data_IF_788340921144
#
_entry.id   IF_788340921144
#
_cell.length_a   1.000
_cell.length_b   1.000
_cell.length_c   1.000
_cell.angle_alpha   90.00
_cell.angle_beta   90.00
_cell.angle_gamma   90.00
#
_symmetry.space_group_name_H-M   'P 1'
#
loop_
_entity.id
_entity.type
_entity.pdbx_description
1 polymer ?
#
# COMPACT_ATOMS: atom_id res chain seq x y z
N UNK A 1 -20.53 -1.72 14.26
CA UNK A 1 -19.63 -1.78 13.13
C UNK A 1 -20.22 -1.43 11.65
N UNK A 2 -19.60 -0.60 10.85
CA UNK A 2 -20.77 -0.34 9.93
C UNK A 2 -21.00 -1.26 9.08
N UNK A 3 -20.36 -2.54 8.79
CA UNK A 3 -20.17 -3.40 7.55
C UNK A 3 -19.61 -3.28 6.40
N UNK A 4 -19.40 -1.97 5.97
CA UNK A 4 -18.67 -1.22 4.55
C UNK A 4 -18.44 -1.75 4.08
N UNK A 5 -18.09 -3.34 4.06
CA UNK A 5 -17.07 -4.10 2.96
C UNK A 5 -17.70 -5.26 3.44
N UNK A 6 -19.09 -5.42 3.52
CA UNK A 6 -20.04 -6.62 4.00
C UNK A 6 -20.08 -7.28 2.64
N UNK A 7 -19.30 -8.52 2.48
CA UNK A 7 -19.52 -9.38 1.62
C UNK A 7 -18.39 -9.25 0.56
N UNK A 8 -17.72 -8.38 0.60
CA UNK A 8 -16.58 -8.17 -0.30
C UNK A 8 -14.83 -9.07 -0.20
N UNK A 9 -14.38 -9.50 -1.42
CA UNK A 9 -12.95 -10.26 -0.85
C UNK A 9 -11.77 -9.17 -1.11
N UNK A 10 -10.83 -9.25 -0.05
CA UNK A 10 -9.69 -8.49 -0.34
C UNK A 10 -8.44 -9.31 -0.28
N UNK A 11 -7.55 -8.71 -1.40
CA UNK A 11 -6.06 -9.09 -1.27
C UNK A 11 -5.29 -7.62 -0.93
N UNK A 12 -4.74 -7.94 0.47
CA UNK A 12 -3.41 -6.66 1.05
C UNK A 12 -2.57 -7.33 0.75
N UNK A 13 -1.50 -6.96 0.22
CA UNK A 13 -0.02 -6.98 0.00
C UNK A 13 0.73 -6.28 1.23
N UNK A 14 1.74 -6.79 1.66
CA UNK A 14 2.08 -6.23 2.88
C UNK A 14 2.22 -6.49 4.16
N UNK A 15 1.17 -7.52 4.24
CA UNK A 15 -0.27 -7.19 5.84
C UNK A 15 0.71 -7.85 6.71
N UNK A 16 1.71 -8.32 6.90
CA UNK A 16 2.51 -9.44 7.68
C UNK A 16 3.05 -8.11 8.75
N UNK A 17 2.98 -6.55 8.18
CA UNK A 17 2.81 -5.44 9.63
C UNK A 17 2.59 -4.37 9.41
N UNK A 18 3.09 -3.00 9.82
CA UNK A 18 2.16 -1.87 9.48
C UNK A 18 1.06 -1.53 8.96
N UNK A 19 0.89 -0.62 7.93
CA UNK A 19 -0.47 -0.25 6.97
C UNK A 19 -0.89 -1.39 6.43
N UNK A 20 -0.35 -2.48 6.09
CA UNK A 20 -1.28 -3.30 5.36
C UNK A 20 -1.99 -4.45 6.52
N UNK A 21 -0.92 -4.80 7.47
CA UNK A 21 -1.83 -5.15 9.14
C UNK A 21 -2.86 -4.58 9.36
N UNK A 22 -2.93 -3.51 9.92
CA UNK A 22 -3.86 -2.51 10.20
C UNK A 22 -4.91 -2.13 8.56
N UNK A 23 -4.50 -2.37 7.79
CA UNK A 23 -6.01 -1.86 6.66
C UNK A 23 -6.51 -3.74 6.58
N UNK A 24 -5.97 -4.66 6.75
CA UNK A 24 -6.50 -6.37 6.45
C UNK A 24 -7.45 -6.25 7.98
N UNK A 25 -6.98 -6.28 9.32
CA UNK A 25 -7.38 -5.74 10.42
C UNK A 25 -8.79 -5.26 10.33
N UNK A 26 -8.49 -3.81 9.68
CA UNK A 26 -10.29 -2.92 9.45
C UNK A 26 -11.08 -3.65 8.42
N UNK A 27 -10.43 -3.88 7.27
CA UNK A 27 -11.18 -4.19 6.56
C UNK A 27 -12.27 -5.69 6.80
N UNK A 28 -11.76 -6.77 7.24
CA UNK A 28 -12.11 -7.87 8.23
C UNK A 28 -13.10 -7.39 9.30
N UNK A 29 -13.12 -6.12 9.78
CA UNK A 29 -13.89 -5.69 10.83
C UNK A 29 -15.17 -4.94 10.33
N UNK A 30 -14.74 -4.92 9.53
CA UNK A 30 -15.75 -4.12 7.92
C UNK A 30 -16.84 -5.03 7.26
N UNK A 31 -16.59 -6.27 7.77
CA UNK A 31 -17.57 -7.25 6.97
C UNK A 31 -16.39 -7.92 5.87
N UNK A 32 -15.16 -7.68 5.21
CA UNK A 32 -14.45 -8.43 4.08
C UNK A 32 -13.92 -9.88 4.34
N UNK A 33 -14.03 -10.76 3.77
CA UNK A 33 -12.72 -11.84 3.57
C UNK A 33 -11.47 -10.86 3.25
N UNK A 34 -10.69 -11.10 4.16
CA UNK A 34 -9.19 -11.11 3.20
C UNK A 34 -8.02 -11.72 3.41
N UNK A 35 -7.56 -12.25 2.29
CA UNK A 35 -6.01 -12.99 1.98
C UNK A 35 -4.89 -11.74 2.62
N UNK A 36 -4.33 -12.22 3.49
CA UNK A 36 -2.94 -11.35 3.80
C UNK A 36 -1.97 -12.16 3.53
N UNK A 37 -0.97 -11.15 2.46
CA UNK A 37 -0.31 -11.84 1.87
C UNK A 37 1.26 -10.57 1.64
N UNK A 38 2.16 -11.54 2.59
CA UNK A 38 3.57 -11.02 2.56
C UNK A 38 4.85 -11.80 2.54
N UNK A 39 5.86 -11.13 2.26
CA UNK A 39 6.86 -11.99 2.10
C UNK A 39 7.51 -12.18 3.53
N UNK A 40 7.15 -12.21 4.37
CA UNK A 40 7.15 -12.71 6.00
C UNK A 40 5.88 -13.85 6.11
N UNK A 41 6.09 -14.87 5.50
CA UNK A 41 5.01 -15.51 6.30
C UNK A 41 4.54 -15.88 7.24
N UNK A 42 5.63 -15.74 8.48
CA UNK A 42 5.25 -15.46 10.14
C UNK A 42 3.78 -14.23 10.22
N UNK A 43 4.53 -13.67 9.99
CA UNK A 43 3.93 -12.38 10.11
C UNK A 43 2.59 -12.04 9.26
N UNK A 44 2.55 -12.56 8.13
CA UNK A 44 0.92 -12.35 7.58
C UNK A 44 0.12 -13.88 7.80
N UNK A 45 0.36 -14.68 8.35
CA UNK A 45 -0.25 -16.11 9.79
C UNK A 45 -0.73 -15.18 11.25
N UNK A 46 0.34 -14.10 11.26
CA UNK A 46 -0.13 -13.78 13.09
C UNK A 46 -1.34 -12.79 12.41
N UNK A 47 -1.66 -11.88 11.32
CA UNK A 47 -2.24 -11.01 10.99
C UNK A 47 -3.81 -12.03 10.51
N UNK A 48 -3.28 -12.94 9.69
CA UNK A 48 -4.79 -13.80 9.56
C UNK A 48 -5.12 -14.59 10.71
N UNK A 49 -4.01 -14.53 11.80
CA UNK A 49 -4.95 -15.44 12.69
C UNK A 49 -5.42 -14.49 14.32
N UNK A 50 -4.91 -12.88 14.28
CA UNK A 50 -5.93 -12.26 14.62
C UNK A 50 -7.40 -11.81 14.87
N UNK A 51 -7.63 -11.64 13.02
CA UNK A 51 -8.31 -12.02 12.63
C UNK A 51 -9.66 -13.10 12.28
N UNK A 52 -9.21 -14.01 12.16
CA UNK A 52 -9.62 -15.01 12.38
C UNK A 52 -10.49 -16.13 11.63
N UNK A 53 -11.58 -16.45 11.09
CA UNK A 53 -12.17 -17.14 10.42
C UNK A 53 -12.37 -16.33 8.93
N UNK A 54 -12.53 -14.96 9.01
CA UNK A 54 -12.25 -13.67 7.84
C UNK A 54 -11.12 -13.86 7.28
N UNK A 55 -10.32 -14.45 7.67
CA UNK A 55 -9.06 -14.01 6.87
C UNK A 55 -7.92 -15.87 6.38
N UNK A 56 -7.45 -15.32 5.79
CA UNK A 56 -6.36 -16.21 4.98
C UNK A 56 -5.16 -15.70 4.93
N UNK A 57 -3.44 -16.51 5.03
CA UNK A 57 -2.62 -15.72 4.81
C UNK A 57 -1.57 -17.16 3.72
N UNK A 58 -0.76 -16.12 2.99
CA UNK A 58 0.31 -17.29 2.05
C UNK A 58 1.25 -15.93 1.81
N UNK A 59 2.32 -16.54 1.78
CA UNK A 59 3.60 -16.37 1.87
C UNK A 59 3.72 -16.40 0.33
N UNK A 60 4.22 -14.36 -0.12
CA UNK A 60 4.42 -14.37 -1.60
C UNK A 60 5.63 -12.75 -1.65
N UNK A 61 6.60 -13.08 -2.45
CA UNK A 61 7.54 -12.35 -3.29
C UNK A 61 6.64 -11.35 -4.57
N UNK A 62 6.17 -10.42 -3.86
CA UNK A 62 5.62 -9.61 -5.44
C UNK A 62 6.15 -9.33 -6.04
N UNK A 63 7.79 -9.56 -6.31
CA UNK A 63 8.53 -9.32 -7.44
C UNK A 63 8.17 -10.43 -8.59
N UNK A 64 8.02 -11.34 -8.02
CA UNK A 64 7.76 -12.70 -8.54
C UNK A 64 6.42 -13.17 -9.35
N UNK A 65 6.31 -12.94 -10.19
CA UNK A 65 4.89 -12.97 -11.07
C UNK A 65 3.77 -14.70 -10.98
N UNK A 66 4.47 -15.18 -10.87
CA UNK A 66 3.83 -16.88 -10.82
C UNK A 66 3.28 -16.58 -9.49
N UNK A 67 3.86 -16.21 -8.21
CA UNK A 67 3.80 -16.19 -7.05
C UNK A 67 2.37 -15.04 -6.72
N UNK A 68 2.43 -14.14 -7.38
CA UNK A 68 1.32 -12.99 -7.32
C UNK A 68 -0.01 -13.85 -8.23
N UNK A 69 0.17 -14.15 -9.23
CA UNK A 69 -1.06 -14.76 -9.99
C UNK A 69 -1.76 -16.22 -8.89
N UNK A 70 -0.51 -16.54 -8.19
CA UNK A 70 -0.66 -17.93 -7.29
C UNK A 70 -1.95 -17.71 -6.36
N UNK A 71 -0.94 -16.51 -5.69
CA UNK A 71 -2.19 -15.30 -4.53
C UNK A 71 -3.59 -15.36 -4.53
N UNK A 72 -3.84 -14.85 -5.82
CA UNK A 72 -5.17 -14.35 -6.51
C UNK A 72 -5.52 -15.78 -6.47
N UNK A 73 -5.57 -16.84 -7.49
CA UNK A 73 -5.82 -17.85 -7.63
C UNK A 73 -6.49 -18.65 -6.07
N UNK A 74 -5.69 -18.68 -5.61
CA UNK A 74 -6.32 -18.80 -4.04
C UNK A 74 -6.74 -18.29 -3.47
N UNK A 75 -6.69 -16.97 -3.43
CA UNK A 75 -8.08 -16.34 -3.16
C UNK A 75 -9.40 -16.35 -3.48
N UNK A 76 -9.43 -16.33 -4.71
CA UNK A 76 -10.69 -16.79 -5.42
C UNK A 76 -11.05 -18.24 -5.40
N UNK A 77 -10.15 -18.87 -4.71
CA UNK A 77 -9.92 -20.15 -4.70
C UNK A 77 -11.11 -20.55 -3.32
N UNK A 78 -11.10 -19.94 -2.42
CA UNK A 78 -11.12 -19.86 -0.52
C UNK A 78 -12.40 -18.92 -0.51
N UNK A 79 -12.79 -17.85 -1.68
CA UNK A 79 -13.39 -16.66 -1.17
C UNK A 79 -14.62 -16.55 -2.05
N UNK A 80 -14.51 -17.52 -3.56
CA UNK A 80 -15.54 -17.33 -4.46
C UNK A 80 -15.51 -15.95 -5.50
N UNK A 81 -14.38 -14.92 -5.09
CA UNK A 81 -13.84 -14.03 -6.29
C UNK A 81 -12.99 -13.27 -5.69
N UNK A 82 -13.04 -11.93 -5.86
CA UNK A 82 -12.13 -10.71 -5.83
C UNK A 82 -12.61 -9.47 -6.39
N UNK A 83 -13.19 -8.52 -4.94
CA UNK A 83 -13.62 -7.04 -5.11
C UNK A 83 -12.32 -6.32 -4.94
N UNK A 84 -11.18 -6.44 -4.06
CA UNK A 84 -10.57 -5.58 -3.65
C UNK A 84 -9.12 -5.99 -3.68
N UNK A 85 -8.35 -4.91 -4.26
CA UNK A 85 -6.63 -5.05 -4.75
C UNK A 85 -6.31 -4.42 -3.71
N UNK A 86 -5.53 -4.64 -2.76
CA UNK A 86 -4.53 -2.94 -1.62
C UNK A 86 -3.04 -3.59 -1.94
N UNK A 87 -2.63 -2.79 -3.21
CA UNK A 87 -1.32 -3.23 -3.37
C UNK A 87 -0.11 -2.55 -2.72
N UNK A 88 -0.27 -2.68 -1.26
CA UNK A 88 0.83 -1.99 -0.29
C UNK A 88 1.87 -2.71 -0.08
N UNK A 89 2.55 -3.27 -0.73
CA UNK A 89 3.60 -4.23 0.18
C UNK A 89 4.68 -3.53 -0.26
N UNK A 90 5.84 -2.76 0.38
CA UNK A 90 7.25 -1.64 -0.39
C UNK A 90 8.03 -1.96 0.65
N UNK A 91 9.17 -1.53 -0.10
CA UNK A 91 10.48 -1.24 1.14
C UNK A 91 10.89 0.10 0.84
N UNK A 92 11.42 1.01 2.07
CA UNK A 92 12.42 1.98 2.12
C UNK A 92 13.88 1.71 1.69
N UNK A 93 14.69 2.59 1.38
CA UNK A 93 15.94 3.08 1.02
C UNK A 93 16.35 4.27 0.53
N UNK A 94 17.38 4.78 1.52
CA UNK A 94 18.35 5.72 0.91
C UNK A 94 19.06 5.76 -0.12
N UNK A 95 19.27 7.31 -0.75
CA UNK A 95 20.25 7.12 -2.20
C UNK A 95 19.80 8.44 -2.74
N UNK A 96 20.67 9.31 -3.12
CA UNK A 96 20.33 10.77 -3.64
C UNK A 96 20.90 9.98 -5.39
N UNK A 97 20.60 10.63 -6.33
CA UNK A 97 20.21 9.95 -7.59
C UNK A 97 21.90 9.40 -7.89
N UNK A 98 23.33 10.47 -7.88
CA UNK A 98 24.63 10.29 -8.08
C UNK A 98 25.02 9.02 -7.26
N UNK A 99 24.41 8.24 -6.31
CA UNK A 99 25.04 7.66 -5.95
C UNK A 99 24.50 5.90 -5.78
N UNK A 100 23.58 6.04 -6.13
CA UNK A 100 22.47 4.80 -6.03
C UNK A 100 22.98 4.00 -7.41
N UNK A 101 23.45 2.61 -6.52
CA UNK A 101 24.06 1.51 -7.81
C UNK A 101 22.85 0.93 -8.43
N UNK A 102 22.97 0.29 -9.62
CA UNK A 102 22.16 0.22 -10.55
C UNK A 102 21.06 -1.31 -10.08
N UNK A 103 21.65 -2.20 -9.35
CA UNK A 103 21.29 -2.83 -8.35
C UNK A 103 20.15 -2.19 -7.30
N UNK A 104 20.55 -0.94 -6.47
CA UNK A 104 19.48 -0.06 -5.87
C UNK A 104 18.63 0.02 -6.16
N UNK A 105 18.39 1.15 -7.39
CA UNK A 105 17.84 1.44 -8.60
C UNK A 105 16.45 0.09 -8.69
N UNK A 106 17.49 -0.75 -9.13
CA UNK A 106 16.65 -2.05 -10.11
C UNK A 106 15.54 -2.59 -8.91
N UNK A 107 16.09 -2.98 -7.83
CA UNK A 107 15.61 -2.96 -6.65
C UNK A 107 14.48 -2.59 -6.14
N UNK A 108 14.49 -1.05 -5.63
CA UNK A 108 13.65 -0.59 -5.79
C UNK A 108 12.56 -0.65 -6.63
N UNK A 109 12.63 -0.11 -7.68
CA UNK A 109 11.70 -0.39 -8.89
C UNK A 109 11.42 -1.58 -8.92
N UNK A 110 11.31 -2.63 -8.94
CA UNK A 110 11.19 -4.14 -8.74
C UNK A 110 9.89 -3.93 -7.82
N UNK A 111 9.89 -3.77 -6.27
CA UNK A 111 9.23 -3.98 -5.15
C UNK A 111 8.28 -2.76 -5.33
N UNK A 112 8.49 -1.40 -5.06
CA UNK A 112 7.81 -0.38 -5.08
C UNK A 112 6.77 0.20 -6.67
N UNK A 113 7.36 -0.46 -7.46
CA UNK A 113 6.50 -0.17 -8.94
C UNK A 113 6.36 -1.19 -9.71
N UNK A 114 6.79 -2.51 -10.01
CA UNK A 114 6.75 -3.52 -10.57
C UNK A 114 5.54 -4.10 -10.14
N UNK A 115 5.95 -5.08 -9.09
CA UNK A 115 4.73 -4.91 -7.93
C UNK A 115 3.85 -4.67 -7.98
N UNK A 116 3.30 -3.20 -7.70
CA UNK A 116 1.97 -2.77 -7.76
C UNK A 116 1.24 -3.39 -9.39
N UNK A 117 1.91 -3.21 -10.79
CA UNK A 117 1.30 -4.06 -11.96
C UNK A 117 1.35 -5.14 -11.55
N UNK A 118 2.38 -5.88 -11.22
CA UNK A 118 1.70 -6.75 -11.23
C UNK A 118 0.32 -7.73 -10.20
N UNK A 119 0.19 -6.95 -9.18
CA UNK A 119 -1.32 -7.33 -8.38
C UNK A 119 -1.97 -6.93 -9.09
N UNK A 120 -2.24 -5.62 -9.74
CA UNK A 120 -2.82 -5.34 -10.79
C UNK A 120 -3.34 -5.73 -11.59
N UNK A 121 -2.45 -5.93 -12.76
CA UNK A 121 -2.45 -7.37 -13.97
C UNK A 121 -3.36 -8.64 -13.34
N UNK A 122 -2.91 -9.28 -12.33
CA UNK A 122 -2.97 -10.60 -11.40
C UNK A 122 -5.08 -10.08 -11.46
N UNK A 123 -5.16 -9.21 -10.49
CA UNK A 123 -6.55 -8.82 -9.89
C UNK A 123 -7.72 -8.39 -10.77
N UNK A 124 -6.96 -7.99 -12.08
CA UNK A 124 -7.95 -6.97 -13.16
C UNK A 124 -9.06 -8.77 -13.87
N UNK A 125 -8.73 -9.87 -13.96
CA UNK A 125 -9.55 -10.79 -14.57
C UNK A 125 -10.68 -11.31 -13.48
N UNK A 126 -9.94 -11.78 -12.34
CA UNK A 126 -10.84 -11.90 -11.22
C UNK A 126 -12.14 -10.80 -11.08
N UNK A 127 -11.70 -9.44 -11.12
CA UNK A 127 -12.60 -8.25 -10.62
C UNK A 127 -13.28 -8.29 -11.85
N UNK A 128 -12.87 -8.50 -13.07
CA UNK A 128 -13.89 -8.31 -14.29
C UNK A 128 -14.82 -9.22 -14.69
N UNK A 129 -14.70 -10.77 -13.94
CA UNK A 129 -15.52 -12.02 -13.54
C UNK A 129 -16.41 -11.62 -12.62
N UNK A 130 -16.08 -10.88 -11.65
CA UNK A 130 -17.21 -10.25 -10.59
C UNK A 130 -17.67 -9.33 -10.50
N UNK A 131 -17.46 -8.69 -11.56
CA UNK A 131 -18.49 -7.76 -12.16
C UNK A 131 -17.99 -6.05 -11.84
N UNK A 132 -17.13 -6.09 -11.40
CA UNK A 132 -16.21 -4.56 -11.07
C UNK A 132 -15.25 -5.09 -9.76
N UNK A 133 -15.01 -3.60 -9.19
CA UNK A 133 -13.69 -4.19 -8.20
C UNK A 133 -13.01 -2.20 -7.81
N UNK A 134 -12.32 -2.69 -6.77
CA UNK A 134 -11.08 -1.50 -5.90
C UNK A 134 -9.92 -2.00 -6.20
N UNK A 135 -9.20 -1.24 -7.19
CA UNK A 135 -7.70 -1.53 -6.71
C UNK A 135 -7.36 -0.03 -5.82
N UNK A 136 -6.05 -0.32 -4.67
CA UNK A 136 -5.84 1.06 -3.89
C UNK A 136 -4.47 0.36 -4.24
N UNK A 137 -3.72 1.29 -4.47
CA UNK A 137 -2.12 1.51 -4.71
C UNK A 137 -1.39 2.03 -4.24
N UNK A 138 -0.81 1.30 -3.14
CA UNK A 138 0.18 2.37 -1.89
C UNK A 138 1.33 3.32 -2.95
N UNK A 139 1.06 4.67 -3.07
CA UNK A 139 2.07 4.92 -3.22
C UNK A 139 2.65 6.15 -2.33
N UNK A 140 2.92 7.24 -2.36
CA UNK A 140 3.66 7.90 -1.44
C UNK A 140 3.61 9.73 -1.63
N UNK A 141 3.77 10.39 -0.65
CA UNK A 141 3.95 12.02 -0.46
C UNK A 141 5.07 12.28 -1.78
N UNK A 142 6.49 10.89 -1.73
CA UNK A 142 7.11 11.30 -2.28
C UNK A 142 6.80 10.70 -3.88
N UNK A 143 6.15 10.79 -4.31
CA UNK A 143 5.72 10.30 -5.48
C UNK A 143 5.06 11.83 -6.33
N UNK A 144 4.46 12.89 -5.34
CA UNK A 144 4.00 14.11 -5.54
C UNK A 144 5.16 15.15 -5.71
N UNK A 145 5.62 14.91 -4.84
CA UNK A 145 6.89 16.28 -4.36
C UNK A 145 8.33 15.57 -4.38
N UNK A 146 9.04 16.33 -4.46
CA UNK A 146 10.35 15.83 -4.43
C UNK A 146 10.99 16.01 -2.81
N UNK A 147 11.50 14.64 -2.64
CA UNK A 147 12.31 14.45 -1.59
C UNK A 147 13.59 13.87 -1.45
N UNK A 148 14.63 15.06 -0.87
CA UNK A 148 16.37 14.77 -0.46
C UNK A 148 16.55 13.45 -0.22
N UNK A 149 17.21 12.78 -1.41
CA UNK A 149 18.00 11.52 -0.61
C UNK A 149 17.40 10.42 -0.55
N UNK A 150 16.03 10.31 -1.42
CA UNK A 150 15.50 8.62 -2.01
C UNK A 150 15.13 9.19 -3.52
N UNK A 151 15.97 9.14 -4.64
CA UNK A 151 15.49 9.50 -5.36
C UNK A 151 14.82 8.08 -6.23
N UNK A 152 15.74 6.99 -6.19
CA UNK A 152 14.70 5.80 -7.05
C UNK A 152 13.39 5.18 -6.25
N UNK A 153 13.39 5.33 -4.58
CA UNK A 153 11.63 5.83 -4.22
C UNK A 153 10.80 6.59 -4.83
N UNK A 154 11.12 8.06 -4.87
CA UNK A 154 10.53 9.02 -5.85
C UNK A 154 9.71 8.53 -7.03
N UNK A 155 10.90 7.95 -7.97
CA UNK A 155 10.57 7.43 -9.06
C UNK A 155 9.88 6.38 -9.29
N UNK A 156 9.92 5.22 -8.33
CA UNK A 156 8.98 4.18 -8.15
C UNK A 156 7.79 5.01 -7.78
N UNK A 157 7.25 5.73 -6.91
CA UNK A 157 6.39 5.95 -6.04
C UNK A 157 5.40 7.08 -7.42
N UNK A 158 6.32 7.33 -7.72
CA UNK A 158 5.75 8.70 -8.63
C UNK A 158 4.69 7.58 -10.14
N UNK A 159 6.08 7.01 -10.50
CA UNK A 159 5.52 5.89 -11.44
C UNK A 159 4.43 4.94 -11.03
N UNK A 160 3.77 4.86 -9.68
CA UNK A 160 2.70 4.17 -9.40
C UNK A 160 1.67 4.79 -9.23
N UNK A 161 1.40 6.24 -9.34
CA UNK A 161 0.57 7.26 -9.46
C UNK A 161 0.66 7.40 -11.11
N UNK A 162 1.06 7.21 -11.81
CA UNK A 162 1.15 7.01 -13.46
C UNK A 162 0.34 6.13 -13.92
N UNK A 163 0.67 4.76 -13.38
CA UNK A 163 -0.36 3.23 -13.14
C UNK A 163 -1.85 3.68 -13.05
N UNK A 164 -1.91 4.10 -11.50
CA UNK A 164 -3.27 4.39 -10.87
C UNK A 164 -4.16 5.39 -12.46
N UNK A 165 -3.93 6.06 -12.81
CA UNK A 165 -4.41 6.96 -13.64
C UNK A 165 -4.94 5.92 -15.05
N UNK A 166 -3.67 5.69 -15.92
CA UNK A 166 -4.15 4.57 -16.69
C UNK A 166 -5.08 3.03 -16.30
N UNK A 167 -4.68 2.83 -15.64
CA UNK A 167 -5.53 1.58 -15.37
C UNK A 167 -7.32 2.31 -15.17
N UNK A 168 -7.00 3.35 -14.11
CA UNK A 168 -8.50 3.95 -14.10
C UNK A 168 -9.43 4.23 -15.40
N UNK A 169 -8.28 4.69 -16.29
CA UNK A 169 -9.41 4.80 -17.83
C UNK A 169 -9.72 3.76 -18.41
N UNK A 170 -8.38 2.89 -18.37
CA UNK A 170 -8.48 1.56 -19.57
C UNK A 170 -9.61 0.59 -18.69
N UNK A 171 -9.99 0.44 -17.35
CA UNK A 171 -10.69 -0.35 -16.67
C UNK A 171 -11.94 0.27 -16.13
N UNK A 172 -12.20 1.62 -16.02
CA UNK A 172 -13.54 2.10 -16.10
C UNK A 172 -14.88 1.72 -16.58
N UNK A 173 -14.51 1.47 -17.97
CA UNK A 173 -15.83 0.92 -18.65
C UNK A 173 -16.48 -0.86 -18.08
N UNK A 174 -15.24 -1.12 -17.45
CA UNK A 174 -15.45 -2.54 -16.55
C UNK A 174 -16.05 -2.43 -15.38
N UNK A 175 -16.02 -1.14 -14.46
CA UNK A 175 -16.55 -0.91 -13.06
C UNK A 175 -15.54 -1.19 -12.08
N UNK A 176 -14.15 -1.13 -12.69
CA UNK A 176 -13.36 -1.18 -11.78
C UNK A 176 -12.66 0.07 -11.27
N UNK A 177 -12.26 0.77 -10.31
CA UNK A 177 -11.50 1.81 -9.72
C UNK A 177 -10.20 1.96 -9.53
N UNK A 178 -9.30 2.58 -9.61
CA UNK A 178 -8.04 2.36 -9.02
C UNK A 178 -7.68 4.18 -8.54
N UNK A 179 -6.79 3.86 -7.65
CA UNK A 179 -6.74 4.94 -6.97
C UNK A 179 -5.46 5.08 -6.14
N UNK A 180 -4.64 5.87 -6.15
CA UNK A 180 -3.28 5.70 -5.57
C UNK A 180 -3.61 6.55 -3.70
N UNK A 181 -3.23 5.50 -2.82
CA UNK A 181 -3.01 6.60 -1.26
C UNK A 181 -1.42 7.14 -1.49
N UNK A 182 -1.38 8.47 -1.17
CA UNK A 182 -0.13 9.02 -0.79
C UNK A 182 0.44 9.66 0.42
N UNK A 183 0.33 8.85 1.25
CA UNK A 183 0.73 9.24 2.38
C UNK A 183 2.19 9.90 2.82
N UNK A 184 2.07 10.75 3.49
CA UNK A 184 3.74 11.56 4.56
C UNK A 184 3.72 10.72 5.32
N UNK A 185 4.78 10.66 6.28
CA UNK A 185 5.30 9.75 7.37
C UNK A 185 4.19 9.31 7.99
N UNK A 186 4.45 8.10 7.94
CA UNK A 186 3.46 6.87 9.31
C UNK A 186 4.67 6.50 9.53
N UNK A 187 4.85 6.57 11.00
CA UNK A 187 5.51 5.58 11.68
C UNK A 187 5.26 4.24 11.82
N UNK A 188 6.14 3.66 11.71
CA UNK A 188 6.08 2.01 11.39
C UNK A 188 7.62 1.49 10.81
N UNK A 189 7.21 0.45 11.37
CA UNK A 189 8.77 -0.69 11.24
C UNK A 189 9.44 -0.57 9.74
N UNK A 190 9.55 0.07 8.76
CA UNK A 190 10.22 0.42 7.25
C UNK A 190 10.66 1.83 7.17
N UNK A 191 9.72 2.83 8.38
CA UNK A 191 10.15 4.05 9.01
C UNK A 191 11.60 3.89 10.05
N UNK A 192 10.95 3.33 11.07
CA UNK A 192 12.19 2.88 12.42
C UNK A 192 13.49 2.61 11.10
N UNK A 193 13.21 1.54 10.74
CA UNK A 193 14.55 0.76 9.95
C UNK A 193 15.73 1.67 9.10
N UNK A 194 14.29 2.90 8.20
CA UNK A 194 15.37 3.51 7.46
C UNK A 194 15.90 4.78 8.59
N UNK A 195 15.15 5.54 9.30
CA UNK A 195 15.87 6.34 10.42
C UNK A 195 16.79 6.25 11.22
N UNK A 196 16.57 4.60 11.71
CA UNK A 196 18.31 3.34 12.63
C UNK A 196 19.02 3.58 11.42
N UNK A 197 19.04 3.24 10.19
CA UNK A 197 20.17 3.44 9.15
C UNK A 197 20.43 4.70 8.89
N UNK A 198 20.33 5.79 9.75
CA UNK A 198 20.92 6.89 8.97
C UNK A 198 20.01 7.49 7.96
N UNK A 199 19.49 6.94 7.13
CA UNK A 199 18.44 7.41 6.13
C UNK A 199 17.32 8.30 6.38
N UNK A 200 16.42 9.07 5.38
CA UNK A 200 15.51 9.66 5.75
C UNK A 200 15.31 11.16 5.66
N UNK A 201 14.70 11.93 5.59
CA UNK A 201 14.59 13.14 5.46
C UNK A 201 14.92 13.84 6.95
N UNK A 202 14.34 13.15 8.39
CA UNK A 202 14.60 13.59 9.45
C UNK A 202 16.48 13.62 10.08
N UNK A 203 17.24 13.26 8.69
CA UNK A 203 18.17 13.06 9.27
C UNK A 203 18.52 12.04 10.72
N UNK A 204 19.43 10.87 10.69
CA UNK A 204 19.08 9.51 11.57
C UNK A 204 19.87 10.48 13.08
N UNK A 205 19.11 10.50 13.70
CA UNK A 205 19.37 10.59 15.37
C UNK A 205 19.51 9.95 16.26
N UNK A 206 20.15 9.53 17.35
CA UNK A 206 20.30 8.49 17.88
C UNK A 206 19.14 8.26 19.12
N UNK A 207 18.44 9.27 19.27
CA UNK A 207 17.18 9.21 19.86
C UNK A 207 15.71 9.86 18.74
N UNK A 208 14.77 8.48 19.09
CA UNK A 208 13.84 8.44 17.80
C UNK A 208 13.14 9.59 18.52
N UNK A 209 12.65 9.41 19.55
CA UNK A 209 11.71 10.69 20.01
C UNK A 209 11.69 11.94 19.95
N UNK A 210 13.17 12.49 19.80
CA UNK A 210 13.39 13.60 18.94
C UNK A 210 13.28 13.70 17.78
N UNK A 211 13.40 12.43 16.69
CA UNK A 211 13.49 12.33 15.33
C UNK A 211 12.03 12.54 15.39
N UNK A 212 11.08 11.83 16.09
CA UNK A 212 9.75 12.14 15.61
C UNK A 212 9.45 13.20 15.99
N UNK A 213 9.52 14.00 17.07
CA UNK A 213 9.51 15.41 17.33
C UNK A 213 9.74 16.20 15.69
N UNK A 214 10.66 16.15 15.08
CA UNK A 214 11.41 17.01 14.52
C UNK A 214 10.70 16.83 13.21
N UNK A 215 10.61 15.31 12.72
CA UNK A 215 9.41 15.26 12.17
C UNK A 215 8.19 15.56 11.62
N UNK A 216 7.76 15.55 12.97
CA UNK A 216 6.07 16.00 13.17
C UNK A 216 6.04 17.58 12.89
N UNK A 217 7.33 18.27 13.35
CA UNK A 217 6.80 20.24 12.82
C UNK A 217 6.91 19.97 11.21
N UNK A 218 7.54 19.03 10.51
CA UNK A 218 6.95 19.63 9.14
C UNK A 218 5.82 19.36 8.38
N UNK A 219 4.65 19.06 9.49
CA UNK A 219 3.46 18.86 8.82
C UNK A 219 2.68 20.01 9.38
N UNK A 220 1.86 20.38 8.49
CA UNK A 220 0.73 21.50 9.17
C UNK A 220 -0.09 21.06 10.46
N UNK A 221 -0.55 19.56 10.31
CA UNK A 221 -1.21 19.37 11.29
C UNK A 221 0.02 18.68 12.65
N UNK A 222 1.40 19.52 12.90
CA UNK A 222 1.91 19.00 13.69
C UNK A 222 1.86 17.69 14.75
N UNK A 223 1.64 16.56 13.86
CA UNK A 223 2.18 15.19 14.16
C UNK A 223 2.61 14.47 13.26
N UNK A 224 2.82 12.95 12.67
CA UNK A 224 3.25 12.00 12.16
C UNK A 224 2.34 11.19 11.98
N UNK A 225 1.25 10.95 10.79
CA UNK A 225 0.37 10.07 10.40
C UNK A 225 0.59 8.69 10.95
N UNK A 226 -0.87 8.14 11.26
CA UNK A 226 -0.73 7.00 12.26
C UNK A 226 -1.29 5.57 11.67
N UNK A 227 -1.35 5.21 11.96
CA UNK A 227 -1.63 3.63 10.89
C UNK A 227 -2.87 2.91 10.21
N UNK A 228 -4.08 3.75 11.37
CA UNK A 228 -5.33 4.11 11.09
C UNK A 228 -5.51 4.75 9.99
N UNK A 229 -4.78 6.13 9.84
CA UNK A 229 -5.15 6.88 8.77
C UNK A 229 -5.06 6.61 7.78
N UNK A 230 -4.25 6.04 7.23
CA UNK A 230 -3.91 4.96 6.08
C UNK A 230 -5.02 3.94 6.10
N UNK A 231 -5.08 3.32 6.65
CA UNK A 231 -6.30 1.91 6.75
C UNK A 231 -7.76 2.53 6.67
N UNK A 232 -8.24 3.84 7.09
CA UNK A 232 -9.34 4.54 7.26
C UNK A 232 -9.55 5.14 5.37
N UNK A 233 -8.01 5.56 5.27
CA UNK A 233 -8.45 5.89 3.34
C UNK A 233 -8.60 4.24 2.79
N UNK A 234 -8.03 3.68 2.83
CA UNK A 234 -7.94 2.45 2.37
C UNK A 234 -9.11 1.83 2.70
N UNK A 235 -10.20 2.07 3.40
CA UNK A 235 -11.52 1.03 3.78
C UNK A 235 -12.10 2.09 3.02
N UNK A 236 -12.20 3.59 3.13
CA UNK A 236 -13.49 4.18 2.46
C UNK A 236 -12.94 3.80 0.27
N UNK A 237 -11.67 4.03 -0.05
CA UNK A 237 -11.62 3.54 -1.25
C UNK A 237 -11.66 2.46 -1.55
N UNK A 238 -12.12 1.10 -0.74
CA UNK A 238 -12.25 0.09 -0.85
C UNK A 238 -13.43 -0.32 -0.81
N UNK A 239 -14.90 0.57 -0.37
CA UNK A 239 -16.12 0.76 -0.28
C UNK A 239 -17.02 1.33 -1.25
N UNK A 240 -18.15 1.03 -1.41
CA UNK A 240 -18.95 1.52 -2.50
C UNK A 240 -19.32 3.16 -1.92
N UNK A 241 -18.79 3.94 -1.06
CA UNK A 241 -18.72 5.46 -0.75
C UNK A 241 -18.19 6.02 -1.59
N UNK A 242 -17.05 5.29 -2.12
CA UNK A 242 -16.13 6.00 -3.25
C UNK A 242 -16.45 5.69 -4.83
N UNK A 243 -17.52 5.32 -5.04
CA UNK A 243 -18.05 4.37 -6.43
C UNK A 243 -18.20 5.75 -7.39
N UNK A 244 -17.88 6.68 -6.98
CA UNK A 244 -17.45 7.99 -8.32
C UNK A 244 -16.18 8.27 -8.05
N UNK A 245 -15.48 7.88 -7.35
CA UNK A 245 -13.93 8.29 -7.32
C UNK A 245 -12.44 7.17 -7.99
N UNK A 246 -12.05 7.72 -8.93
CA UNK A 246 -11.36 6.63 -9.96
C UNK A 246 -9.77 7.23 -10.49
N UNK A 247 -8.90 6.88 -10.59
CA UNK A 247 -7.80 7.77 -11.22
C UNK A 247 -7.14 8.80 -10.01
N UNK A 248 -7.54 8.83 -8.70
CA UNK A 248 -7.08 9.94 -8.33
C UNK A 248 -5.90 9.55 -7.30
N UNK A 249 -4.53 10.35 -7.03
CA UNK A 249 -3.59 10.05 -6.27
C UNK A 249 -4.23 11.20 -5.03
N UNK A 250 -4.32 10.36 -3.55
CA UNK A 250 -5.03 10.72 -2.84
C UNK A 250 -3.64 11.34 -1.31
N UNK A 251 -3.41 12.69 -1.46
CA UNK A 251 -2.62 12.99 -0.31
C UNK A 251 -2.93 12.89 1.18
N UNK A 252 -2.41 12.22 1.67
CA UNK A 252 -2.47 11.80 3.07
C UNK A 252 -1.23 12.09 4.31
N UNK A 253 -1.25 13.36 4.21
CA UNK A 253 -0.09 14.03 4.52
C UNK A 253 0.23 15.15 5.35
N UNK A 254 -0.97 15.28 6.41
CA UNK A 254 -1.07 15.95 7.50
C UNK A 254 -1.08 17.76 6.39
N UNK A 255 -0.87 17.87 5.10
CA UNK A 255 -1.05 19.11 4.74
C UNK A 255 0.30 19.78 3.95
N UNK A 256 1.03 18.66 4.44
CA UNK A 256 2.83 18.99 3.63
C UNK A 256 2.40 19.34 2.22
N UNK A 257 1.70 18.72 1.25
CA UNK A 257 1.77 18.83 -0.02
C UNK A 257 1.28 20.34 -0.53
N UNK A 258 0.46 20.74 0.40
CA UNK A 258 -0.98 21.84 0.38
C UNK A 258 0.19 23.18 0.65
N UNK A 259 1.13 23.04 1.39
CA UNK A 259 1.93 24.08 2.29
C UNK A 259 3.17 24.74 1.13
#
# INVERSE_FOLDING_TARGET
>A
MANRLKGKVAIVTGAGSGIGRAAAELFAAEGAKVMCADINDKGAKETASKIGAAAIATRVDVTVPAEVERTVAETVKAFGKLDVMYANAGIGDSGNAMDLTFEQWNRMIAINLTSVWLSTKYALPEMIKAGGGSIINQSSLAGLVGIGGIAHYSAAKAGVIGLTHQVAVEFGPKKIRCNAICPGTIFTPLVEKVWTSGGGVAGGGTDMEDTKKRSALRYPMGRLGELADCANLALFLASDESSWITGYAVPLDGGMSAA
#
